data_IF_791936127630
#
_entry.id   IF_791936127630
#
_cell.length_a   1.000
_cell.length_b   1.000
_cell.length_c   1.000
_cell.angle_alpha   90.00
_cell.angle_beta   90.00
_cell.angle_gamma   90.00
#
_symmetry.space_group_name_H-M   'P 1'
#
loop_
_entity.id
_entity.type
_entity.pdbx_description
1 polymer ?
#
# COMPACT_ATOMS: atom_id res chain seq x y z
N UNK A 1 37.43 -21.24 21.08
CA UNK A 1 36.88 -20.33 22.46
C UNK A 1 37.15 -18.87 22.33
N UNK A 2 36.13 -18.21 21.66
CA UNK A 2 36.00 -16.45 22.39
C UNK A 2 34.42 -16.24 22.85
N UNK A 3 34.57 -15.87 23.46
CA UNK A 3 33.37 -16.00 24.73
C UNK A 3 33.17 -14.42 24.76
N UNK A 4 31.61 -13.45 24.08
CA UNK A 4 31.09 -12.94 24.47
C UNK A 4 31.49 -10.91 25.06
N UNK A 5 30.88 -10.36 24.77
CA UNK A 5 29.36 -10.10 25.12
C UNK A 5 28.45 -9.00 24.30
N UNK A 6 27.36 -8.52 24.08
CA UNK A 6 26.44 -7.47 24.07
C UNK A 6 25.42 -7.43 23.09
N UNK A 7 24.36 -8.65 23.89
CA UNK A 7 22.84 -8.07 23.77
C UNK A 7 22.73 -6.83 24.83
N UNK A 8 23.07 -5.54 24.57
CA UNK A 8 22.53 -4.39 25.61
C UNK A 8 22.41 -3.52 23.63
N UNK A 9 21.22 -2.70 24.39
CA UNK A 9 20.50 -1.17 24.08
C UNK A 9 20.22 -1.08 23.08
N UNK A 10 19.17 -1.67 22.28
CA UNK A 10 18.36 -1.04 21.44
C UNK A 10 17.36 -0.64 22.10
N UNK A 11 16.91 0.92 22.72
CA UNK A 11 15.69 1.35 23.27
C UNK A 11 16.10 2.44 21.62
N UNK A 12 15.61 1.57 21.06
CA UNK A 12 14.86 2.65 19.45
C UNK A 12 13.56 3.06 19.94
N UNK A 13 13.33 4.03 20.48
CA UNK A 13 12.21 5.05 20.47
C UNK A 13 13.00 6.56 19.17
N UNK A 14 12.46 5.52 18.01
CA UNK A 14 12.37 6.30 17.34
C UNK A 14 11.22 6.88 16.95
N UNK A 15 11.02 8.44 17.50
CA UNK A 15 10.28 9.14 17.47
C UNK A 15 10.89 10.21 16.44
N UNK A 16 11.12 9.54 15.07
CA UNK A 16 12.08 10.58 14.21
C UNK A 16 10.62 11.24 13.48
N UNK A 17 10.67 12.30 13.96
CA UNK A 17 9.21 13.26 13.28
C UNK A 17 10.04 13.16 11.42
N UNK A 18 11.28 13.39 10.86
CA UNK A 18 10.98 12.69 10.00
C UNK A 18 10.38 11.73 8.97
N UNK A 19 10.35 10.47 10.04
CA UNK A 19 9.80 8.99 9.93
C UNK A 19 8.36 9.18 9.66
N UNK A 20 7.83 10.24 10.27
CA UNK A 20 6.18 10.38 10.55
C UNK A 20 5.54 11.53 9.80
N UNK A 21 6.52 12.28 9.25
CA UNK A 21 6.71 13.17 7.71
C UNK A 21 6.18 12.51 6.66
N UNK A 22 7.66 11.92 6.21
CA UNK A 22 7.31 10.71 5.53
C UNK A 22 6.03 9.85 4.70
N UNK A 23 5.91 8.95 6.48
CA UNK A 23 4.69 8.19 6.40
C UNK A 23 3.53 8.99 6.18
N UNK A 24 3.15 10.12 6.47
CA UNK A 24 2.10 11.49 6.15
C UNK A 24 1.77 11.56 5.00
N UNK A 25 3.21 12.11 4.56
CA UNK A 25 3.13 12.23 3.11
C UNK A 25 2.80 11.37 2.24
N UNK A 26 3.56 10.43 2.38
CA UNK A 26 3.53 9.01 1.47
C UNK A 26 1.91 8.78 1.51
N UNK A 27 1.21 8.32 2.73
CA UNK A 27 -0.15 8.76 2.87
C UNK A 27 -1.25 9.80 2.18
N UNK A 28 -1.07 10.58 2.19
CA UNK A 28 -1.38 12.31 1.44
C UNK A 28 -1.28 11.97 0.15
N UNK A 29 -0.21 11.63 -0.60
CA UNK A 29 0.16 11.59 -1.84
C UNK A 29 -1.00 10.10 -2.38
N UNK A 30 -1.06 8.81 -1.43
CA UNK A 30 -1.92 7.53 -2.27
C UNK A 30 -3.36 8.21 -1.79
N UNK A 31 -3.47 8.89 -0.84
CA UNK A 31 -4.76 9.56 -1.11
C UNK A 31 -5.06 10.86 -2.54
N UNK A 32 -4.54 11.47 -2.28
CA UNK A 32 -4.53 12.66 -3.82
C UNK A 32 -4.42 11.41 -4.85
N UNK A 33 -3.95 10.29 -5.03
CA UNK A 33 -3.57 9.63 -6.14
C UNK A 33 -5.12 8.93 -6.10
N UNK A 34 -5.64 7.91 -5.28
CA UNK A 34 -7.32 7.76 -4.92
C UNK A 34 -8.11 8.31 -5.67
N UNK A 35 -7.84 9.36 -5.30
CA UNK A 35 -8.99 10.86 -5.45
C UNK A 35 -9.51 11.27 -7.15
N UNK A 36 -7.80 11.36 -7.69
CA UNK A 36 -7.49 11.33 -9.22
C UNK A 36 -8.51 10.16 -10.15
N UNK A 37 -8.29 9.21 -9.11
CA UNK A 37 -8.19 7.25 -9.81
C UNK A 37 -10.09 7.68 -10.23
N UNK A 38 -10.37 7.93 -8.64
CA UNK A 38 -11.86 8.00 -8.77
C UNK A 38 -13.00 9.35 -9.45
N UNK A 39 -12.10 10.18 -9.54
CA UNK A 39 -12.70 11.17 -10.22
C UNK A 39 -12.54 11.20 -11.89
N UNK A 40 -11.90 10.41 -12.35
CA UNK A 40 -11.25 10.07 -13.68
C UNK A 40 -12.62 8.67 -13.78
N UNK A 41 -12.99 8.15 -13.37
CA UNK A 41 -13.85 6.57 -13.31
C UNK A 41 -14.98 7.37 -13.17
N UNK A 42 -15.48 8.37 -12.26
CA UNK A 42 -16.81 9.26 -12.32
C UNK A 42 -17.19 9.98 -13.49
N UNK A 43 -15.80 10.35 -14.15
CA UNK A 43 -15.91 10.88 -15.50
C UNK A 43 -15.72 9.93 -16.79
N UNK A 44 -15.88 8.75 -16.02
CA UNK A 44 -15.67 8.09 -17.15
C UNK A 44 -16.43 7.73 -18.64
N UNK A 45 -17.71 7.70 -18.57
CA UNK A 45 -18.97 8.04 -19.35
C UNK A 45 -19.03 8.90 -20.55
N UNK A 46 -18.04 10.28 -19.33
CA UNK A 46 -18.32 11.62 -20.52
C UNK A 46 -16.72 11.53 -21.35
N UNK A 47 -15.78 10.44 -20.69
CA UNK A 47 -14.61 10.19 -21.54
C UNK A 47 -14.20 9.57 -22.56
N UNK A 48 -15.04 8.28 -22.02
CA UNK A 48 -14.69 7.07 -22.93
C UNK A 48 -16.45 6.90 -23.61
N UNK A 49 -16.84 7.54 -23.94
CA UNK A 49 -18.36 7.47 -24.40
C UNK A 49 -19.39 6.21 -24.34
N UNK A 50 -20.47 6.50 -24.65
CA UNK A 50 -21.53 4.89 -24.31
C UNK A 50 -20.93 3.84 -24.70
N UNK A 51 -21.61 3.07 -23.73
CA UNK A 51 -21.06 1.55 -23.35
C UNK A 51 -20.78 0.38 -24.54
N UNK A 52 -20.46 1.16 -25.51
CA UNK A 52 -20.26 0.21 -27.00
C UNK A 52 -18.91 0.16 -27.47
N UNK A 53 -17.90 1.37 -26.47
CA UNK A 53 -16.89 1.38 -26.97
C UNK A 53 -15.99 0.39 -26.22
N UNK A 54 -15.15 -0.76 -26.87
CA UNK A 54 -14.26 -1.71 -26.38
C UNK A 54 -13.27 -0.93 -25.93
N UNK A 55 -12.88 0.40 -25.86
CA UNK A 55 -12.13 0.95 -25.28
C UNK A 55 -12.32 1.37 -24.03
N UNK A 56 -13.73 1.52 -23.64
CA UNK A 56 -14.02 1.52 -22.23
C UNK A 56 -13.24 0.78 -20.88
N UNK A 57 -13.66 -0.75 -21.33
CA UNK A 57 -13.14 -1.86 -20.40
C UNK A 57 -11.60 -1.74 -20.23
N UNK A 58 -10.77 -1.59 -21.80
CA UNK A 58 -9.18 -1.60 -22.22
C UNK A 58 -8.34 -0.24 -21.01
N UNK A 59 -9.27 0.42 -21.12
CA UNK A 59 -8.78 1.87 -20.31
C UNK A 59 -8.67 1.57 -18.76
N UNK A 60 -10.33 1.08 -18.40
CA UNK A 60 -10.25 0.26 -17.03
C UNK A 60 -9.50 -0.21 -16.44
N UNK A 61 -9.06 -1.00 -17.43
CA UNK A 61 -8.44 -2.58 -17.16
C UNK A 61 -6.30 -1.76 -17.07
N UNK A 62 -6.15 -1.07 -17.51
CA UNK A 62 -5.05 -0.39 -17.85
C UNK A 62 -5.21 0.66 -16.36
N UNK A 63 -5.57 0.90 -15.83
CA UNK A 63 -5.98 1.59 -14.57
C UNK A 63 -5.72 0.84 -13.25
N UNK A 64 -6.69 -0.28 -13.74
CA UNK A 64 -6.21 -1.10 -12.35
C UNK A 64 -5.51 -1.84 -12.31
N UNK A 65 -4.26 -1.94 -13.41
CA UNK A 65 -3.09 -2.16 -13.20
C UNK A 65 -2.38 -1.74 -12.87
N UNK A 66 -2.32 -0.70 -13.84
CA UNK A 66 -1.28 0.68 -12.98
C UNK A 66 -1.74 0.78 -11.52
N UNK A 67 -2.80 0.84 -10.72
CA UNK A 67 -3.50 0.94 -9.50
C UNK A 67 -2.19 -0.30 -9.02
N UNK A 68 -2.71 -1.68 -8.77
CA UNK A 68 -2.28 -2.69 -8.68
C UNK A 68 -0.63 -2.43 -9.00
N UNK A 69 0.15 -1.94 -9.54
CA UNK A 69 1.20 -2.06 -9.77
C UNK A 69 2.12 -0.89 -8.69
N UNK A 70 1.44 0.10 -8.59
CA UNK A 70 1.58 1.31 -7.52
C UNK A 70 1.84 0.98 -6.09
N UNK A 71 0.67 0.16 -5.91
CA UNK A 71 0.22 -0.26 -4.46
C UNK A 71 1.38 -1.56 -4.19
N UNK A 72 1.06 -2.23 -4.98
CA UNK A 72 2.10 -3.60 -5.31
C UNK A 72 3.52 -3.11 -4.46
N UNK A 73 4.67 -2.42 -5.24
CA UNK A 73 5.18 -1.65 -5.34
C UNK A 73 5.29 -1.32 -3.65
N UNK A 74 4.62 -0.56 -2.95
CA UNK A 74 4.77 0.53 -1.85
C UNK A 74 4.34 -0.93 -1.09
N UNK A 75 3.92 -1.85 -0.86
CA UNK A 75 3.49 -3.05 0.05
C UNK A 75 5.00 -4.03 -0.05
N UNK A 76 5.37 -4.13 -1.61
CA UNK A 76 6.50 -5.32 -1.87
C UNK A 76 8.01 -4.83 -1.43
N UNK A 77 8.17 -3.55 -1.93
CA UNK A 77 9.57 -2.93 -1.65
C UNK A 77 10.00 -3.45 -0.20
N UNK A 78 9.97 -3.02 0.37
CA UNK A 78 10.30 -3.05 1.97
C UNK A 78 10.61 -4.88 2.42
N UNK A 79 9.65 -5.70 2.04
CA UNK A 79 9.43 -7.22 2.62
C UNK A 79 10.44 -7.78 1.55
N UNK A 80 11.02 -6.76 0.16
CA UNK A 80 11.71 -7.63 -0.76
C UNK A 80 13.50 -7.41 -0.30
N UNK A 81 13.31 -5.90 0.21
CA UNK A 81 14.96 -5.35 0.19
C UNK A 81 15.38 -6.32 1.94
N UNK A 82 14.48 -6.77 2.90
CA UNK A 82 14.53 -6.83 3.79
C UNK A 82 14.89 -8.93 3.52
N UNK A 83 13.99 -9.21 2.65
CA UNK A 83 14.45 -10.44 1.92
C UNK A 83 15.60 -10.99 1.69
N UNK A 84 16.22 -10.07 1.00
CA UNK A 84 17.76 -9.97 0.29
C UNK A 84 18.46 -9.98 1.34
N UNK A 85 18.29 -8.96 2.03
CA UNK A 85 19.61 -8.75 2.90
C UNK A 85 19.63 -9.96 4.74
N UNK A 86 18.97 -10.90 4.31
CA UNK A 86 19.15 -12.17 4.73
C UNK A 86 17.39 -12.36 5.81
N UNK A 87 17.03 -11.47 6.27
CA UNK A 87 16.08 -11.15 7.23
C UNK A 87 14.76 -12.09 6.40
N UNK A 88 15.20 -13.62 6.39
CA UNK A 88 13.62 -14.04 5.80
C UNK A 88 12.14 -14.22 6.39
N UNK A 89 12.92 -14.66 7.40
CA UNK A 89 11.37 -14.77 8.35
C UNK A 89 10.45 -13.24 8.68
N UNK A 90 11.34 -12.72 9.08
CA UNK A 90 10.95 -10.62 9.47
C UNK A 90 10.17 -9.94 8.14
N UNK A 91 10.57 -10.21 6.99
CA UNK A 91 10.58 -10.03 5.95
C UNK A 91 9.00 -10.79 5.71
N UNK A 92 8.45 -11.99 5.45
CA UNK A 92 7.12 -12.51 5.84
C UNK A 92 6.19 -12.39 6.78
N UNK A 93 6.54 -12.15 8.04
CA UNK A 93 6.14 -11.70 9.01
C UNK A 93 5.38 -9.77 8.95
N UNK A 94 6.58 -8.84 8.21
CA UNK A 94 5.74 -7.79 7.88
C UNK A 94 5.14 -7.82 6.95
N UNK A 95 4.87 -8.49 5.63
CA UNK A 95 4.04 -8.61 4.68
C UNK A 95 2.64 -9.47 5.39
N UNK A 96 2.60 -10.64 6.39
CA UNK A 96 1.17 -10.92 6.76
C UNK A 96 0.72 -10.01 8.10
N UNK A 97 2.02 -8.94 8.67
CA UNK A 97 1.44 -7.82 8.97
C UNK A 97 0.36 -7.09 8.46
N UNK A 98 1.34 -6.39 7.18
CA UNK A 98 0.16 -5.77 5.84
C UNK A 98 -0.80 -6.08 5.71
N UNK A 99 -0.91 -7.46 5.02
CA UNK A 99 -1.71 -8.17 4.91
C UNK A 99 -2.94 -8.44 5.86
N UNK A 100 -2.92 -8.48 6.80
CA UNK A 100 -3.91 -8.51 7.88
C UNK A 100 -4.56 -6.83 8.29
N UNK A 101 -3.39 -6.20 8.23
CA UNK A 101 -3.86 -4.71 8.31
C UNK A 101 -4.86 -4.15 7.26
N UNK A 102 -4.69 -4.53 6.05
CA UNK A 102 -5.36 -4.05 4.82
C UNK A 102 -7.07 -4.69 5.31
N UNK A 103 -6.44 -6.63 5.09
CA UNK A 103 -7.81 -6.92 5.48
C UNK A 103 -8.92 -6.25 6.59
N UNK A 104 -8.31 -5.80 7.87
CA UNK A 104 -9.38 -5.06 8.79
C UNK A 104 -9.87 -3.75 8.43
N UNK A 105 -9.07 -3.30 7.49
CA UNK A 105 -9.28 -1.78 7.18
C UNK A 105 -10.48 -1.82 5.82
N UNK A 106 -10.05 -3.44 4.93
CA UNK A 106 -11.39 -3.71 4.20
C UNK A 106 -12.30 -4.01 4.66
N UNK A 107 -12.29 -4.94 5.87
CA UNK A 107 -13.91 -4.97 6.58
C UNK A 107 -14.72 -4.04 7.24
N UNK A 108 -13.65 -3.10 7.72
CA UNK A 108 -14.07 -1.90 8.36
C UNK A 108 -14.61 -0.89 7.29
N UNK A 109 -14.36 -1.08 6.27
CA UNK A 109 -14.64 0.07 5.03
C UNK A 109 -16.65 -0.84 4.41
N UNK A 110 -16.22 -1.83 4.48
CA UNK A 110 -17.23 -3.11 3.81
C UNK A 110 -18.75 -2.89 5.23
N UNK A 111 -18.81 -2.52 6.00
CA UNK A 111 -19.03 -2.12 7.82
C UNK A 111 -20.04 -0.90 7.77
N UNK A 112 -18.67 -0.16 7.26
CA UNK A 112 -19.39 1.62 7.22
C UNK A 112 -20.61 2.27 5.53
N UNK A 113 -20.00 0.75 4.73
CA UNK A 113 -20.95 1.05 3.33
C UNK A 113 -22.14 -0.19 3.55
N UNK A 114 -22.17 -1.20 4.52
CA UNK A 114 -23.57 -1.92 5.41
C UNK A 114 -24.22 -1.25 5.58
N UNK A 115 -24.08 0.01 6.71
CA UNK A 115 -24.90 0.75 7.59
C UNK A 115 -24.89 2.03 7.02
N UNK A 116 -24.56 2.48 5.70
CA UNK A 116 -25.19 3.60 5.09
C UNK A 116 -26.38 3.21 3.91
#
# INVERSE_FOLDING_TARGET
>A
MVHGPGTSDVPRKIMNSKLLKTAIAHSVLVLAYIIIIVSVMNNAEKLFGPKENMWAPVAFLMLFVLSAAVMGTLIFVKPVIMYMEGAKKEAIWLLGYILGCLVVITVLALVVIALL
#
